data_IF_291900066254
#
_entry.id   IF_291900066254
#
_cell.length_a   1.000
_cell.length_b   1.000
_cell.length_c   1.000
_cell.angle_alpha   90.00
_cell.angle_beta   90.00
_cell.angle_gamma   90.00
#
_symmetry.space_group_name_H-M   'P 1'
#
loop_
_entity.id
_entity.type
_entity.pdbx_description
1 polymer ?
#
# COMPACT_ATOMS: atom_id res chain seq x y z
N UNK A 1 -2.12 -8.08 11.51
CA UNK A 1 -2.79 -7.85 11.81
C UNK A 1 -4.15 -7.06 10.88
N UNK A 2 -4.82 -7.24 11.18
CA UNK A 2 -5.98 -6.42 9.42
C UNK A 2 -6.31 -7.67 8.63
N UNK A 3 -7.02 -9.01 8.74
CA UNK A 3 -7.91 -9.60 7.58
C UNK A 3 -9.15 -9.33 8.09
N UNK A 4 -9.76 -8.52 8.49
CA UNK A 4 -11.40 -8.46 8.15
C UNK A 4 -11.87 -6.78 7.79
N UNK A 5 -12.06 -6.41 7.48
CA UNK A 5 -12.86 -4.96 7.01
C UNK A 5 -13.18 -4.99 5.44
N UNK A 6 -14.18 -5.26 4.98
CA UNK A 6 -15.28 -5.19 4.32
C UNK A 6 -15.15 -4.44 3.28
N UNK A 7 -14.54 -3.06 3.49
CA UNK A 7 -14.48 -1.38 3.12
C UNK A 7 -13.19 -1.09 2.42
N UNK A 8 -13.35 -0.31 1.57
CA UNK A 8 -11.93 0.47 0.82
C UNK A 8 -11.06 0.72 1.87
N UNK A 9 -9.50 0.62 2.00
CA UNK A 9 -8.64 0.51 2.96
C UNK A 9 -7.89 1.61 2.34
N UNK A 10 -7.18 3.15 3.28
CA UNK A 10 -5.91 3.43 2.02
C UNK A 10 -4.84 3.47 3.48
N UNK A 11 -3.94 3.31 2.40
CA UNK A 11 -2.32 2.94 3.21
C UNK A 11 -1.82 4.34 3.02
N UNK A 12 -1.35 5.14 3.76
CA UNK A 12 -0.14 6.42 3.23
C UNK A 12 1.01 6.37 4.31
N UNK A 13 2.16 6.13 3.73
CA UNK A 13 3.12 5.69 4.07
C UNK A 13 3.66 7.39 3.61
N UNK A 14 4.50 7.73 5.00
CA UNK A 14 4.76 9.43 4.70
C UNK A 14 6.11 9.33 5.57
N UNK A 15 7.60 9.58 4.77
CA UNK A 15 8.87 9.72 4.83
C UNK A 15 9.36 7.98 4.88
N UNK A 16 8.53 7.08 4.47
CA UNK A 16 9.01 5.56 4.51
C UNK A 16 9.95 5.39 3.40
N UNK A 17 10.86 4.45 3.64
CA UNK A 17 11.88 4.21 2.83
C UNK A 17 11.16 3.16 1.57
N UNK A 18 11.90 3.63 0.27
CA UNK A 18 11.16 2.99 -1.07
C UNK A 18 11.07 1.23 -0.75
N UNK A 19 12.54 0.67 -0.19
CA UNK A 19 12.18 -0.54 0.07
C UNK A 19 11.08 -1.18 1.14
N UNK A 20 10.91 -0.33 2.03
CA UNK A 20 9.65 -0.81 2.73
C UNK A 20 8.10 -0.58 1.89
N UNK A 21 7.99 0.44 1.33
CA UNK A 21 6.99 0.54 0.62
C UNK A 21 6.81 -0.96 -0.68
N UNK A 22 8.13 -1.07 -1.22
CA UNK A 22 7.91 -2.36 -1.97
C UNK A 22 7.73 -3.74 -1.12
N UNK A 23 8.35 -3.99 -0.78
CA UNK A 23 7.82 -5.60 0.37
C UNK A 23 6.43 -4.98 0.86
N UNK A 24 5.93 -4.16 0.96
CA UNK A 24 4.57 -4.08 1.34
C UNK A 24 3.31 -4.29 0.44
N UNK A 25 3.63 -3.42 -1.11
CA UNK A 25 3.25 -4.08 -2.46
C UNK A 25 3.16 -5.33 -2.46
N UNK A 26 4.23 -6.31 -2.67
CA UNK A 26 4.32 -7.43 -2.73
C UNK A 26 3.34 -8.06 -1.92
N UNK A 27 3.48 -8.15 -0.50
CA UNK A 27 2.94 -8.39 0.27
C UNK A 27 0.98 -8.73 0.02
N UNK A 28 0.34 -7.32 -0.23
CA UNK A 28 -0.70 -6.68 -0.40
C UNK A 28 -1.19 -7.67 -1.87
N UNK A 29 0.08 -8.19 -3.09
CA UNK A 29 -0.39 -8.87 -3.98
C UNK A 29 -0.72 -10.22 -3.57
N UNK A 30 0.11 -10.74 -3.06
CA UNK A 30 -0.26 -11.65 -2.18
C UNK A 30 -1.15 -12.48 -1.51
N UNK A 31 -1.37 -11.63 -0.91
CA UNK A 31 -2.38 -11.36 0.07
C UNK A 31 -3.94 -11.21 -0.57
N UNK A 32 -4.18 -11.01 -1.86
CA UNK A 32 -5.11 -10.69 -2.87
C UNK A 32 -5.71 -9.47 -2.14
N UNK A 33 -5.53 -8.15 -1.64
CA UNK A 33 -5.79 -6.86 -1.29
C UNK A 33 -5.56 -5.82 -2.40
N UNK A 34 -4.61 -6.38 -2.89
CA UNK A 34 -4.44 -5.69 -4.19
C UNK A 34 -4.56 -6.41 -5.61
N UNK A 35 -5.42 -6.36 -6.44
CA UNK A 35 -5.66 -7.41 -7.44
C UNK A 35 -5.60 -6.25 -9.14
N UNK A 36 -4.47 -6.96 -9.37
CA UNK A 36 -4.18 -6.44 -10.60
C UNK A 36 -4.86 -5.66 -12.50
N UNK A 37 -5.63 -6.93 -12.29
CA UNK A 37 -6.91 -7.83 -13.55
C UNK A 37 -7.97 -7.55 -12.74
N UNK A 38 -8.47 -7.70 -11.64
CA UNK A 38 -9.75 -7.15 -11.32
C UNK A 38 -9.81 -6.01 -10.17
N UNK A 39 -10.91 -6.09 -8.82
CA UNK A 39 -11.37 -5.08 -7.92
C UNK A 39 -10.14 -5.10 -6.88
N UNK A 40 -9.43 -4.46 -6.91
CA UNK A 40 -8.47 -3.69 -5.99
C UNK A 40 -9.44 -3.55 -4.68
N UNK A 41 -8.93 -3.42 -3.68
CA UNK A 41 -10.02 -3.04 -2.46
C UNK A 41 -8.93 -1.96 -1.51
N UNK A 42 -7.55 -1.48 -1.61
CA UNK A 42 -6.97 -1.05 -0.94
C UNK A 42 -6.37 0.33 -2.15
N UNK A 43 -6.09 1.55 -1.32
CA UNK A 43 -5.12 2.61 -2.19
C UNK A 43 -4.12 2.66 -1.08
N UNK A 44 -2.68 2.50 -2.04
CA UNK A 44 -1.64 3.32 -1.07
C UNK A 44 -0.92 4.37 -1.76
N UNK A 45 -0.78 4.75 -0.88
CA UNK A 45 0.09 6.46 -0.88
C UNK A 45 1.04 6.14 -0.43
N UNK A 46 2.46 6.38 -0.68
CA UNK A 46 3.82 6.72 -0.53
C UNK A 46 4.33 7.90 -0.78
N UNK A 47 4.43 8.95 0.24
CA UNK A 47 5.21 9.83 0.28
C UNK A 47 6.69 9.30 0.96
N UNK A 48 7.95 9.12 -0.32
CA UNK A 48 9.16 8.91 -0.03
C UNK A 48 10.11 9.89 0.82
N UNK A 49 11.00 9.42 1.68
CA UNK A 49 11.90 10.42 2.03
C UNK A 49 12.61 10.99 0.62
N UNK A 50 12.91 11.15 0.00
CA UNK A 50 13.29 11.57 -1.25
C UNK A 50 12.82 12.43 -2.06
N UNK A 51 11.02 12.71 -2.12
CA UNK A 51 9.98 13.98 -2.27
C UNK A 51 10.62 14.84 -1.74
N UNK A 52 10.66 15.99 -2.37
CA UNK A 52 10.35 17.91 -1.70
C UNK A 52 9.64 17.90 -0.62
N UNK A 53 10.00 18.63 0.12
CA UNK A 53 8.94 19.25 1.16
C UNK A 53 8.08 20.01 -0.06
N UNK A 54 6.65 19.85 -0.05
CA UNK A 54 5.66 20.89 -0.21
C UNK A 54 5.55 22.03 0.11
#
# INVERSE_FOLDING_TARGET
IAKLFGGYSVFAGVGERTREGNDLYHEMIESKVIDLEGESRIALVYGQMNEPPG
#
